data_IF_492917538202
#
_entry.id   IF_492917538202
#
_cell.length_a   1.000
_cell.length_b   1.000
_cell.length_c   1.000
_cell.angle_alpha   90.00
_cell.angle_beta   90.00
_cell.angle_gamma   90.00
#
_symmetry.space_group_name_H-M   'P 1'
#
loop_
_entity.id
_entity.type
_entity.pdbx_description
1 polymer ?
#
# COMPACT_ATOMS: atom_id res chain seq x y z
N UNK A 1 -7.06 -0.33 3.96
CA UNK A 1 -5.88 0.18 2.83
C UNK A 1 -6.31 1.54 3.34
N UNK A 2 -5.46 2.70 3.57
CA UNK A 2 -5.72 4.43 3.66
C UNK A 2 -5.29 4.84 2.29
N UNK A 3 -5.97 5.67 2.14
CA UNK A 3 -5.38 7.03 1.09
C UNK A 3 -3.68 7.89 1.24
N UNK A 4 -2.86 7.11 0.17
CA UNK A 4 -1.64 7.69 0.14
C UNK A 4 -2.36 8.96 -0.28
N UNK A 5 -1.24 9.31 0.26
CA UNK A 5 -1.51 11.52 0.45
C UNK A 5 0.30 11.37 -0.38
N UNK A 6 0.25 12.16 -1.58
CA UNK A 6 1.62 12.14 -1.87
C UNK A 6 1.87 13.75 -2.33
N UNK A 7 3.32 13.77 -1.20
CA UNK A 7 3.74 14.88 -0.98
C UNK A 7 4.60 15.35 -2.24
N UNK A 8 5.44 16.29 -1.98
CA UNK A 8 6.56 16.82 -3.22
C UNK A 8 7.65 15.76 -3.38
N UNK A 9 8.19 15.47 -4.57
CA UNK A 9 9.05 14.34 -4.84
C UNK A 9 10.53 14.85 -4.20
N UNK A 10 11.61 13.98 -3.79
CA UNK A 10 12.30 14.30 -3.63
C UNK A 10 13.14 15.10 -4.60
N UNK A 11 13.98 16.15 -3.82
CA UNK A 11 14.69 16.44 -4.86
C UNK A 11 16.08 15.93 -5.79
N UNK A 12 16.65 15.05 -5.13
CA UNK A 12 17.51 13.85 -5.95
C UNK A 12 16.83 13.40 -7.37
N UNK A 13 15.51 12.47 -7.10
CA UNK A 13 14.59 12.42 -8.12
C UNK A 13 14.04 13.68 -9.69
N UNK A 14 13.84 14.85 -8.96
CA UNK A 14 13.67 16.09 -9.62
C UNK A 14 14.96 16.23 -10.74
N UNK A 15 16.39 16.35 -10.17
CA UNK A 15 17.43 16.67 -10.33
C UNK A 15 17.71 15.69 -11.31
N UNK A 16 17.88 14.46 -10.73
CA UNK A 16 18.07 13.23 -11.97
C UNK A 16 17.02 13.29 -13.43
N UNK A 17 15.86 13.29 -13.08
CA UNK A 17 15.06 13.89 -14.44
C UNK A 17 15.26 14.51 -15.26
N UNK A 18 15.60 16.11 -14.60
CA UNK A 18 16.06 16.92 -15.26
C UNK A 18 17.47 16.75 -16.05
N UNK A 19 18.38 16.45 -15.45
CA UNK A 19 19.68 15.78 -16.02
C UNK A 19 19.54 14.99 -17.46
N UNK A 20 19.00 13.71 -16.96
CA UNK A 20 18.73 12.54 -17.94
C UNK A 20 17.10 12.83 -18.45
N UNK A 21 17.01 13.17 -19.20
CA UNK A 21 15.56 13.35 -20.06
C UNK A 21 14.81 12.33 -20.48
N UNK A 22 16.18 11.76 -21.22
CA UNK A 22 15.69 9.76 -21.82
C UNK A 22 15.48 8.68 -20.61
N UNK A 23 16.11 8.94 -19.51
CA UNK A 23 15.99 8.13 -18.81
C UNK A 23 14.45 7.28 -18.11
N UNK A 24 14.89 6.08 -17.54
CA UNK A 24 13.80 5.61 -17.14
C UNK A 24 14.47 4.98 -15.75
N UNK A 25 13.02 4.17 -15.61
CA UNK A 25 13.02 3.90 -13.64
C UNK A 25 14.47 3.09 -13.69
N UNK A 26 15.09 2.26 -14.51
CA UNK A 26 16.03 1.21 -14.46
C UNK A 26 17.27 2.19 -14.71
N UNK A 27 17.25 3.25 -15.29
CA UNK A 27 18.54 4.13 -15.19
C UNK A 27 18.53 4.79 -13.75
N UNK A 28 17.52 4.78 -12.69
CA UNK A 28 17.81 5.65 -11.78
C UNK A 28 18.68 4.95 -10.73
N UNK A 29 19.67 6.05 -9.98
CA UNK A 29 20.80 5.56 -8.95
C UNK A 29 20.38 4.98 -7.82
N UNK A 30 21.29 4.25 -7.45
CA UNK A 30 20.69 4.04 -6.29
C UNK A 30 20.20 5.06 -4.91
N UNK A 31 21.60 5.79 -4.72
CA UNK A 31 20.68 6.72 -3.94
C UNK A 31 20.02 7.60 -4.00
N UNK A 32 19.50 7.89 -5.42
CA UNK A 32 18.36 8.52 -5.84
C UNK A 32 16.55 7.35 -5.33
N UNK A 33 17.16 6.30 -5.53
CA UNK A 33 15.81 5.47 -5.15
C UNK A 33 16.24 5.12 -3.80
N UNK A 34 17.13 5.24 -2.77
CA UNK A 34 16.86 5.56 -1.57
C UNK A 34 16.16 6.78 -1.12
N UNK A 35 16.19 7.45 -1.34
CA UNK A 35 15.53 9.17 -0.96
C UNK A 35 14.07 8.91 -1.15
N UNK A 36 13.66 8.09 -2.56
CA UNK A 36 12.35 8.07 -2.86
C UNK A 36 11.77 6.99 -1.65
N UNK A 37 12.40 5.70 -1.57
CA UNK A 37 12.02 4.71 -0.87
C UNK A 37 11.77 5.78 0.46
N UNK A 38 12.56 6.06 1.03
CA UNK A 38 12.38 7.16 2.53
C UNK A 38 11.63 7.90 2.46
N UNK A 39 11.20 8.83 1.34
CA UNK A 39 9.87 9.71 0.86
C UNK A 39 8.63 8.77 1.33
N UNK A 40 8.50 7.79 0.51
CA UNK A 40 7.38 7.16 0.66
C UNK A 40 7.50 6.27 2.19
N UNK A 41 8.15 6.05 2.49
CA UNK A 41 7.73 5.17 3.85
C UNK A 41 7.09 6.19 4.53
N UNK A 42 7.85 7.72 4.67
CA UNK A 42 7.36 8.83 5.71
C UNK A 42 5.99 9.26 5.31
N UNK A 43 5.85 9.28 4.39
CA UNK A 43 4.26 9.72 3.65
C UNK A 43 3.09 8.20 4.20
N UNK A 44 3.64 7.23 3.92
CA UNK A 44 2.75 6.29 4.42
C UNK A 44 3.10 5.59 5.75
N UNK A 45 3.16 6.84 6.70
CA UNK A 45 3.59 6.35 7.97
C UNK A 45 4.10 4.81 8.25
N UNK A 46 5.32 4.66 7.71
CA UNK A 46 5.75 3.37 7.68
C UNK A 46 5.06 2.14 7.41
N UNK A 47 3.70 2.17 6.83
CA UNK A 47 2.98 1.05 6.16
C UNK A 47 2.94 0.56 4.53
N UNK A 48 3.07 -0.40 4.24
CA UNK A 48 2.91 -0.76 3.24
C UNK A 48 1.42 -0.36 2.75
N UNK A 49 1.59 0.07 1.25
CA UNK A 49 0.08 1.35 0.58
C UNK A 49 -0.68 -0.34 0.48
N UNK A 50 -0.69 -1.27 0.58
CA UNK A 50 -1.57 -2.46 0.01
C UNK A 50 -2.37 -3.00 0.88
N UNK A 51 -1.07 -3.98 1.91
CA UNK A 51 -1.56 -4.92 3.13
C UNK A 51 -1.69 -3.55 4.40
N UNK A 52 -0.86 -3.06 4.44
CA UNK A 52 -0.99 -2.25 5.63
C UNK A 52 -0.13 -2.32 6.83
N UNK A 53 0.68 -3.32 6.76
CA UNK A 53 1.53 -4.00 7.17
C UNK A 53 2.71 -3.28 7.71
N UNK A 54 3.17 -2.86 8.75
CA UNK A 54 4.54 -1.66 9.27
C UNK A 54 5.69 -2.37 8.14
N UNK A 55 6.43 -1.96 7.52
CA UNK A 55 7.54 -1.73 7.22
C UNK A 55 8.60 -1.14 8.22
N UNK A 56 9.78 -1.79 8.93
CA UNK A 56 10.95 -1.43 9.91
C UNK A 56 11.73 -0.06 9.10
N UNK A 57 12.21 -0.43 8.08
CA UNK A 57 13.11 0.34 7.71
C UNK A 57 12.71 0.57 6.21
N UNK A 58 13.14 1.95 6.12
CA UNK A 58 13.21 2.82 4.62
C UNK A 58 13.69 1.74 3.10
N UNK A 59 14.56 1.17 3.58
CA UNK A 59 15.16 0.29 2.58
C UNK A 59 14.52 -1.15 2.49
N UNK A 60 13.51 -1.62 3.04
CA UNK A 60 12.70 -2.51 3.01
C UNK A 60 11.67 -2.13 2.55
N UNK A 61 11.45 -0.82 2.11
CA UNK A 61 10.61 -0.47 0.99
C UNK A 61 10.66 -0.84 -0.48
N UNK A 62 9.61 -1.95 -1.25
CA UNK A 62 9.60 -1.74 -2.92
C UNK A 62 9.18 -0.49 -3.17
N UNK A 63 9.93 0.14 -4.44
CA UNK A 63 9.00 0.97 -5.07
C UNK A 63 8.31 0.53 -5.84
N UNK A 64 6.69 0.42 -5.73
CA UNK A 64 6.01 0.10 -6.80
C UNK A 64 5.18 1.07 -7.60
N UNK A 65 5.06 0.79 -8.72
CA UNK A 65 4.11 1.80 -9.76
C UNK A 65 2.82 1.36 -9.64
N UNK A 66 2.09 2.01 -9.23
CA UNK A 66 -0.05 2.05 -9.43
C UNK A 66 -0.14 1.70 -10.98
N UNK A 67 0.52 2.28 -12.36
CA UNK A 67 0.69 1.66 -13.54
C UNK A 67 1.59 0.73 -13.94
N UNK A 68 1.52 0.04 -14.28
CA UNK A 68 2.26 -1.63 -14.44
C UNK A 68 3.25 -0.79 -15.56
N UNK A 69 4.76 -0.88 -15.27
CA UNK A 69 5.64 -0.48 -16.01
C UNK A 69 5.54 -0.82 -17.20
N UNK A 70 5.30 -2.47 -17.82
CA UNK A 70 5.17 -3.03 -18.98
C UNK A 70 3.49 -3.32 -19.02
N UNK A 71 2.60 -2.50 -19.16
CA UNK A 71 1.34 -3.17 -19.57
C UNK A 71 1.27 -4.13 -20.99
N UNK A 72 0.74 -5.34 -20.73
CA UNK A 72 0.80 -5.81 -22.17
C UNK A 72 -0.01 -5.82 -23.05
N UNK A 73 -0.68 -4.50 -23.16
CA UNK A 73 -1.48 -4.06 -24.66
C UNK A 73 -0.76 -2.77 -24.91
N UNK A 74 0.03 -2.24 -24.16
CA UNK A 74 0.58 -0.88 -25.05
C UNK A 74 2.00 -0.89 -25.82
N UNK A 75 2.15 -0.49 -26.86
CA UNK A 75 2.85 -0.34 -28.08
C UNK A 75 3.81 0.37 -27.76
N UNK A 76 3.77 1.09 -27.23
CA UNK A 76 5.24 2.35 -26.62
C UNK A 76 4.89 2.73 -25.58
N UNK A 77 6.07 1.89 -24.71
CA UNK A 77 6.53 2.04 -23.60
C UNK A 77 6.95 3.91 -22.48
N UNK A 78 6.19 4.42 -21.94
CA UNK A 78 6.09 5.64 -21.80
C UNK A 78 7.18 5.87 -20.87
N UNK A 79 8.68 5.45 -21.25
CA UNK A 79 9.55 5.81 -20.16
C UNK A 79 9.46 6.98 -18.79
N UNK A 80 9.37 8.20 -19.10
CA UNK A 80 9.37 9.09 -18.43
C UNK A 80 7.99 9.07 -17.52
N UNK A 81 7.25 7.95 -17.61
CA UNK A 81 5.99 8.08 -16.83
C UNK A 81 6.42 7.18 -15.85
N UNK A 82 7.41 6.36 -15.93
CA UNK A 82 8.01 4.95 -15.10
C UNK A 82 9.05 6.08 -13.84
N UNK A 83 9.12 7.35 -14.12
CA UNK A 83 10.28 8.17 -13.48
C UNK A 83 8.64 9.24 -12.62
N UNK A 84 7.67 9.06 -12.84
CA UNK A 84 6.79 9.95 -12.11
C UNK A 84 6.65 9.76 -10.81
N UNK A 85 6.87 10.23 -10.02
CA UNK A 85 7.03 10.15 -8.06
C UNK A 85 5.45 9.89 -7.93
N UNK A 86 4.55 10.50 -8.50
CA UNK A 86 3.01 10.64 -8.25
C UNK A 86 2.50 9.55 -8.33
N UNK A 87 2.96 8.37 -8.78
CA UNK A 87 2.37 6.94 -9.37
C UNK A 87 3.32 5.67 -8.90
N UNK A 88 4.18 6.23 -7.79
CA UNK A 88 4.93 5.37 -7.23
C UNK A 88 4.30 5.07 -5.82
N UNK A 89 4.43 3.66 -5.41
CA UNK A 89 3.93 3.35 -3.85
C UNK A 89 5.15 2.88 -3.20
N UNK A 90 5.04 2.59 -1.98
CA UNK A 90 6.43 1.97 -0.72
C UNK A 90 5.18 0.67 -0.72
N UNK A 91 5.63 -0.37 -0.86
CA UNK A 91 5.15 -1.71 -0.71
C UNK A 91 6.21 -2.49 0.39
N UNK A 92 5.89 -3.49 0.43
CA UNK A 92 6.70 -4.33 1.53
C UNK A 92 6.64 -5.22 0.54
N UNK A 93 8.04 -6.56 0.55
CA UNK A 93 8.46 -7.63 -0.28
C UNK A 93 7.29 -8.56 -0.50
N UNK A 94 5.95 -8.36 0.01
CA UNK A 94 4.78 -9.48 0.09
C UNK A 94 5.46 -11.41 -0.02
N UNK A 95 6.45 -11.71 1.17
CA UNK A 95 6.70 -12.30 1.43
C UNK A 95 7.56 -13.67 -0.41
N UNK A 96 8.30 -12.18 -1.26
CA UNK A 96 8.77 -12.90 -1.93
C UNK A 96 10.15 -13.58 -1.35
N UNK A 97 10.63 -12.83 -0.12
CA UNK A 97 12.17 -13.03 -0.04
C UNK A 97 12.53 -14.31 0.93
N UNK A 98 11.29 -14.90 0.74
CA UNK A 98 11.45 -16.46 1.45
C UNK A 98 12.09 -17.24 0.65
N UNK A 99 12.81 -17.86 0.78
CA UNK A 99 13.51 -19.24 -0.23
C UNK A 99 12.30 -20.16 -0.70
N UNK A 100 11.99 -20.54 -1.71
CA UNK A 100 11.05 -21.67 -2.15
C UNK A 100 9.54 -20.83 -1.94
N UNK A 101 9.48 -19.96 -1.78
CA UNK A 101 7.92 -19.10 -1.54
C UNK A 101 7.42 -19.65 -2.78
N UNK A 102 5.94 -20.03 -2.24
CA UNK A 102 5.07 -20.43 -3.86
C UNK A 102 4.51 -19.16 -4.07
N UNK A 103 4.15 -18.80 -5.60
CA UNK A 103 3.29 -17.90 -6.08
C UNK A 103 1.99 -17.29 -5.67
N UNK A 104 0.84 -18.81 -5.04
CA UNK A 104 0.24 -18.71 -4.04
C UNK A 104 0.56 -17.81 -2.60
N UNK A 105 1.48 -17.93 -2.21
CA UNK A 105 2.01 -17.49 -0.76
C UNK A 105 2.30 -16.36 -0.69
N UNK A 106 2.66 -15.51 -1.86
CA UNK A 106 3.11 -14.02 -1.92
C UNK A 106 1.95 -12.73 -1.93
N UNK A 107 2.16 -12.16 -1.89
CA UNK A 107 1.03 -10.53 -1.71
C UNK A 107 1.74 -9.55 -2.09
N UNK A 108 0.66 -8.54 -2.47
CA UNK A 108 1.14 -7.07 -2.52
C UNK A 108 1.87 -7.24 -4.09
N UNK A 109 2.49 -6.18 -4.37
CA UNK A 109 3.18 -6.49 -5.52
C UNK A 109 4.38 -7.66 -6.09
N UNK A 110 4.40 -8.50 -5.28
CA UNK A 110 5.31 -9.78 -5.71
C UNK A 110 3.53 -10.51 -6.38
N UNK A 111 2.83 -10.77 -5.49
CA UNK A 111 1.87 -11.59 -6.22
C UNK A 111 1.11 -10.42 -7.20
N UNK A 112 1.01 -8.90 -7.21
CA UNK A 112 0.54 -8.67 -8.57
C UNK A 112 0.80 -8.85 -9.38
N UNK A 113 2.66 -8.37 -9.74
CA UNK A 113 3.22 -8.81 -10.76
C UNK A 113 2.60 -7.22 -11.72
N UNK A 114 2.63 -7.34 -13.46
CA UNK A 114 2.43 -6.61 -14.10
C UNK A 114 0.94 -6.24 -14.16
N UNK A 115 -0.03 -6.85 -13.42
CA UNK A 115 -1.68 -6.75 -13.48
C UNK A 115 -1.90 -5.36 -13.62
N UNK A 116 -2.90 -4.69 -13.81
CA UNK A 116 -3.56 -3.33 -13.47
C UNK A 116 -4.44 -3.56 -12.62
N UNK A 117 -4.83 -2.47 -11.53
CA UNK A 117 -5.48 -2.71 -10.53
C UNK A 117 -6.57 -1.67 -10.80
N UNK A 118 -8.10 -1.61 -10.88
CA UNK A 118 -9.08 -1.06 -10.81
C UNK A 118 -9.31 -0.19 -9.37
N UNK A 119 -8.26 -0.49 -8.23
CA UNK A 119 -8.36 0.12 -6.94
C UNK A 119 -7.47 0.83 -7.02
N UNK A 120 -7.72 2.70 -6.98
CA UNK A 120 -6.88 3.74 -6.72
C UNK A 120 -6.35 3.84 -5.52
N UNK A 121 -5.27 3.64 -5.15
CA UNK A 121 -4.72 4.22 -3.40
C UNK A 121 -4.42 5.06 -3.09
N UNK A 122 -4.67 6.18 -4.46
CA UNK A 122 -4.60 7.78 -4.11
C UNK A 122 -5.87 8.84 -4.17
N UNK A 123 -6.89 7.71 -4.49
CA UNK A 123 -8.37 7.83 -4.85
C UNK A 123 -8.94 7.73 -3.34
N UNK A 124 -9.37 8.25 -2.39
CA UNK A 124 -10.07 8.30 -1.72
C UNK A 124 -11.60 7.63 -1.66
N UNK A 125 -12.31 7.85 -2.48
CA UNK A 125 -13.47 7.14 -3.24
C UNK A 125 -13.23 5.89 -3.40
N UNK A 126 -12.17 5.70 -3.91
CA UNK A 126 -11.85 3.82 -4.47
C UNK A 126 -11.09 2.76 -3.34
N UNK A 127 -10.76 3.73 -2.44
CA UNK A 127 -10.33 3.19 -1.14
C UNK A 127 -11.58 3.38 0.18
N UNK A 128 -12.14 3.77 0.52
CA UNK A 128 -13.33 3.94 1.16
C UNK A 128 -14.37 2.62 0.39
N UNK A 129 -13.95 1.79 -0.76
CA UNK A 129 -14.98 1.13 -1.03
C UNK A 129 -14.10 -0.66 -0.57
N UNK A 130 -13.16 -0.52 -0.10
CA UNK A 130 -12.21 -1.46 1.01
C UNK A 130 -13.08 -1.58 2.27
N UNK A 131 -13.67 -3.15 2.38
CA UNK A 131 -14.17 -3.29 3.87
C UNK A 131 -13.71 -4.41 4.74
N UNK A 132 -13.70 -4.10 5.57
CA UNK A 132 -13.39 -5.45 6.43
C UNK A 132 -13.84 -6.35 7.17
N UNK A 133 -14.15 -7.65 7.46
CA UNK A 133 -14.45 -8.51 8.06
C UNK A 133 -14.72 -8.52 9.53
N UNK A 134 -15.00 -9.20 10.73
CA UNK A 134 -14.62 -9.06 11.95
C UNK A 134 -13.47 -10.48 12.50
N UNK A 135 -13.20 -11.10 11.18
CA UNK A 135 -12.37 -12.18 11.30
C UNK A 135 -10.70 -11.58 10.27
N UNK A 136 -11.18 -10.27 10.70
CA UNK A 136 -9.86 -9.59 9.67
C UNK A 136 -9.49 -9.80 8.26
N UNK A 137 -10.25 -10.56 7.21
CA UNK A 137 -10.47 -10.24 5.78
C UNK A 137 -11.04 -9.09 5.64
N UNK A 138 -10.44 -8.49 4.10
CA UNK A 138 -10.38 -7.78 3.50
C UNK A 138 -11.57 -7.67 2.00
N UNK A 139 -12.53 -7.25 1.73
CA UNK A 139 -13.44 -7.15 0.47
C UNK A 139 -13.46 -6.10 0.24
N UNK A 140 -14.38 -5.90 -1.12
CA UNK A 140 -15.22 -4.98 -1.83
C UNK A 140 -16.25 -5.07 -2.39
N UNK A 141 -17.61 -4.37 -2.09
CA UNK A 141 -19.46 -5.07 -2.84
C UNK A 141 -18.84 -4.53 -4.57
N UNK A 142 -17.62 -3.49 -4.73
CA UNK A 142 -17.39 -3.61 -6.28
C UNK A 142 -16.31 -4.53 -6.76
N UNK A 143 -17.12 -5.53 -7.69
CA UNK A 143 -16.38 -6.36 -8.27
C UNK A 143 -14.99 -6.43 -8.65
N UNK A 144 -14.43 -5.46 -9.24
CA UNK A 144 -13.11 -4.78 -9.64
C UNK A 144 -12.68 -5.43 -8.39
N UNK A 145 -13.17 -4.09 -8.05
CA UNK A 145 -11.70 -4.24 -6.43
C UNK A 145 -11.63 -4.92 -5.55
N UNK A 146 -13.07 -5.49 -5.29
CA UNK A 146 -12.94 -6.93 -4.71
C UNK A 146 -11.67 -8.10 -5.02
N UNK A 147 -12.29 -8.20 -6.76
CA UNK A 147 -10.60 -8.96 -6.98
C UNK A 147 -9.29 -8.94 -7.01
N UNK A 148 -9.25 -7.38 -6.97
CA UNK A 148 -8.01 -6.83 -6.51
C UNK A 148 -7.57 -6.88 -5.74
N UNK A 149 -8.28 -7.08 -4.56
CA UNK A 149 -7.57 -7.20 -2.76
C UNK A 149 -7.77 -8.33 -2.84
N UNK A 150 -8.45 -9.78 -3.37
CA UNK A 150 -8.61 -11.16 -3.02
C UNK A 150 -7.62 -12.01 -3.84
N UNK A 151 -7.69 -11.29 -5.11
CA UNK A 151 -7.03 -12.23 -6.22
C UNK A 151 -5.66 -11.67 -6.32
N UNK A 152 -5.74 -10.37 -7.01
CA UNK A 152 -4.42 -9.79 -7.36
C UNK A 152 -3.55 -9.08 -6.95
N UNK A 153 -3.76 -8.55 -5.61
CA UNK A 153 -2.73 -8.46 -4.12
C UNK A 153 -2.67 -9.56 -3.64
N UNK A 154 -3.87 -10.46 -3.13
CA UNK A 154 -3.65 -11.37 -2.49
C UNK A 154 -3.64 -11.52 -0.69
N UNK A 155 -4.25 -10.40 -0.63
CA UNK A 155 -4.55 -9.44 0.85
C UNK A 155 -5.13 -10.68 1.94
N UNK A 156 -5.91 -11.46 1.48
CA UNK A 156 -6.34 -12.28 2.73
C UNK A 156 -5.32 -13.51 2.44
N UNK A 157 -4.22 -13.74 1.89
CA UNK A 157 -3.06 -14.70 1.80
C UNK A 157 -3.13 -15.16 3.48
N UNK A 158 -3.41 -16.40 3.69
CA UNK A 158 -3.03 -17.19 4.70
C UNK A 158 -1.36 -17.31 5.56
N UNK A 159 -0.54 -17.55 4.49
CA UNK A 159 0.96 -17.62 4.38
C UNK A 159 1.28 -16.20 5.68
N UNK A 160 1.24 -15.51 5.36
CA UNK A 160 1.02 -14.10 5.66
C UNK A 160 0.54 -13.83 7.39
N UNK A 161 -0.34 -15.09 7.94
CA UNK A 161 -1.04 -14.31 8.62
C UNK A 161 -1.99 -12.57 8.73
N UNK A 162 -2.36 -12.08 7.37
CA UNK A 162 -2.48 -10.89 7.02
C UNK A 162 -3.90 -11.11 7.63
N UNK A 163 -4.84 -11.49 7.91
CA UNK A 163 -6.44 -11.62 8.44
C UNK A 163 -6.22 -11.78 9.48
N UNK A 164 -5.42 -12.46 10.57
CA UNK A 164 -5.74 -12.57 11.56
C UNK A 164 -4.86 -11.43 12.49
N UNK A 165 -3.43 -10.93 11.78
CA UNK A 165 -2.92 -9.50 12.29
C UNK A 165 -3.75 -8.78 12.54
N UNK A 166 -4.94 -8.19 11.18
CA UNK A 166 -5.77 -7.51 10.81
C UNK A 166 -6.63 -7.42 11.94
N UNK A 167 -7.20 -8.73 12.21
CA UNK A 167 -8.32 -8.70 13.57
C UNK A 167 -7.94 -9.10 15.07
N UNK A 168 -6.59 -9.22 14.85
CA UNK A 168 -5.88 -8.81 16.59
C UNK A 168 -5.33 -7.26 16.65
N UNK A 169 -5.24 -6.74 15.78
CA UNK A 169 -5.16 -4.76 15.79
C UNK A 169 -6.66 -4.40 15.63
N UNK A 170 -7.63 -4.98 15.34
CA UNK A 170 -8.92 -4.43 15.67
C UNK A 170 -9.48 -4.72 17.13
N UNK A 171 -9.50 -5.72 17.60
CA UNK A 171 -9.87 -6.15 18.98
C UNK A 171 -9.19 -5.13 20.17
N UNK A 172 -7.61 -4.99 19.73
CA UNK A 172 -6.88 -4.27 20.33
C UNK A 172 -7.22 -2.70 20.57
N UNK A 173 -7.49 -2.15 19.27
CA UNK A 173 -8.40 -1.04 19.18
C UNK A 173 -9.60 -0.48 20.03
N UNK A 174 -10.42 -1.85 19.89
CA UNK A 174 -11.38 -1.67 20.42
C UNK A 174 -11.71 -1.56 22.03
N UNK A 175 -10.45 -2.83 22.69
CA UNK A 175 -10.01 -2.52 23.93
C UNK A 175 -9.76 -1.08 24.48
N UNK A 176 -9.28 -1.11 23.78
CA UNK A 176 -8.29 0.58 24.08
C UNK A 176 -9.47 1.57 24.50
N UNK A 177 -10.22 1.32 23.56
CA UNK A 177 -11.95 2.47 23.34
C UNK A 177 -12.54 2.30 24.46
N UNK A 178 -13.07 0.93 24.64
CA UNK A 178 -13.87 0.81 25.88
C UNK A 178 -13.53 1.47 27.07
N UNK A 179 -11.85 0.38 27.27
CA UNK A 179 -11.32 0.98 28.66
C UNK A 179 -11.08 2.78 28.79
N UNK A 180 -11.16 3.35 27.47
CA UNK A 180 -11.41 4.83 27.69
C UNK A 180 -12.57 5.52 27.79
N UNK A 181 -13.52 4.84 27.37
CA UNK A 181 -14.84 5.64 27.36
C UNK A 181 -15.53 4.81 29.22
N UNK A 182 -14.84 3.84 29.50
CA UNK A 182 -15.38 3.23 30.61
C UNK A 182 -16.07 4.56 32.00
N UNK A 183 -16.75 4.20 32.32
CA UNK A 183 -17.31 5.38 32.94
C UNK A 183 -18.39 6.74 32.27
N UNK A 184 -18.52 6.70 31.22
CA UNK A 184 -18.77 7.84 30.44
C UNK A 184 -19.91 7.44 29.40
N UNK A 185 -20.84 8.57 28.66
CA UNK A 185 -21.72 8.64 28.09
C UNK A 185 -21.36 7.51 27.00
N UNK A 186 -22.80 7.04 26.08
CA UNK A 186 -22.65 6.50 24.97
C UNK A 186 -22.14 7.27 23.83
N UNK A 187 -22.27 8.75 24.13
CA UNK A 187 -21.81 9.85 23.20
C UNK A 187 -20.54 9.86 23.06
N UNK A 188 -19.85 9.75 24.36
CA UNK A 188 -18.30 9.75 24.76
C UNK A 188 -17.94 8.58 23.52
N UNK A 189 -18.49 7.05 23.74
CA UNK A 189 -17.65 6.14 23.39
C UNK A 189 -17.85 6.58 22.04
N UNK A 190 -18.76 6.93 21.22
CA UNK A 190 -19.16 6.85 19.14
C UNK A 190 -18.18 7.71 18.87
N UNK A 191 -17.53 9.06 19.78
CA UNK A 191 -17.37 10.27 19.36
C UNK A 191 -15.64 9.90 19.40
N UNK A 192 -14.79 8.95 19.99
CA UNK A 192 -13.76 8.30 20.55
C UNK A 192 -13.70 7.13 19.23
N UNK A 193 -14.35 6.46 19.19
CA UNK A 193 -14.76 5.44 17.16
C UNK A 193 -14.81 6.51 16.80
N UNK A 194 -15.05 7.97 16.49
CA UNK A 194 -15.23 8.24 15.22
C UNK A 194 -13.24 8.94 15.10
N UNK A 195 -12.57 9.36 16.02
CA UNK A 195 -11.77 10.04 16.00
C UNK A 195 -10.44 8.72 15.64
N UNK A 196 -10.70 8.01 16.60
CA UNK A 196 -10.13 6.42 16.22
C UNK A 196 -9.98 5.56 14.82
N UNK A 197 -11.25 6.07 14.07
CA UNK A 197 -10.99 5.50 13.09
C UNK A 197 -11.10 6.54 11.48
N UNK A 198 -10.90 7.97 11.95
CA UNK A 198 -10.63 9.20 11.13
C UNK A 198 -9.72 9.46 10.95
N UNK A 199 -8.63 8.82 11.44
CA UNK A 199 -7.42 9.50 11.59
C UNK A 199 -6.73 8.23 10.68
#
# INVERSE_FOLDING_TARGET
MIVVKRGKEPNSLLQFRKKNPDADYEDMPSSVRADVREQMWNEQKHLCAYCMRRIDNPSDVRIEHCRPRHPKDEVVHDKKATLDFKWMLGVCYGNSLVKGVKPEDMTCDAHRRNKELAINPFDEVSVRKIKYKADGSIYSEDAEINKDVTDTLNLNCPALSLPQTRKKVLLQAQKRIVQKCEGKSQGAYIHELERTYKS
#
